data_IF_966879249106
#
_entry.id   IF_966879249106
#
_cell.length_a   1.000
_cell.length_b   1.000
_cell.length_c   1.000
_cell.angle_alpha   90.00
_cell.angle_beta   90.00
_cell.angle_gamma   90.00
#
_symmetry.space_group_name_H-M   'P 1'
#
loop_
_entity.id
_entity.type
_entity.pdbx_description
1 polymer ?
#
# COMPACT_ATOMS: atom_id res chain seq x y z
N UNK A 1 22.69 2.05 -8.04
CA UNK A 1 21.91 1.30 -9.27
C UNK A 1 20.90 0.22 -9.32
N UNK A 2 19.79 0.00 -9.58
CA UNK A 2 18.57 -0.59 -9.59
C UNK A 2 19.41 -2.26 -9.68
N UNK A 3 18.30 -2.83 -9.54
CA UNK A 3 19.19 -4.46 -9.05
C UNK A 3 18.87 -5.58 -10.54
N UNK A 4 19.68 -6.55 -11.00
CA UNK A 4 19.09 -7.30 -12.45
C UNK A 4 17.93 -7.90 -11.59
N UNK A 5 16.70 -8.03 -12.16
CA UNK A 5 16.03 -9.26 -12.43
C UNK A 5 16.35 -10.67 -11.88
N UNK A 6 17.16 -11.06 -12.23
CA UNK A 6 17.29 -12.23 -11.73
C UNK A 6 17.98 -12.32 -10.47
N UNK A 7 18.76 -11.59 -10.13
CA UNK A 7 19.52 -11.27 -8.51
C UNK A 7 18.50 -10.60 -7.61
N UNK A 8 17.20 -10.34 -8.33
CA UNK A 8 16.42 -9.97 -7.09
C UNK A 8 15.02 -11.25 -7.12
N UNK A 9 14.95 -12.10 -8.07
CA UNK A 9 14.71 -13.49 -7.71
C UNK A 9 15.26 -14.33 -7.23
N UNK A 10 16.83 -14.43 -7.31
CA UNK A 10 17.41 -14.90 -6.54
C UNK A 10 17.60 -14.71 -4.89
N UNK A 11 17.63 -13.52 -4.53
CA UNK A 11 17.29 -13.01 -2.69
C UNK A 11 15.71 -13.17 -2.60
N UNK A 12 14.98 -13.90 -3.16
CA UNK A 12 13.55 -13.69 -3.11
C UNK A 12 13.42 -14.61 -2.65
N UNK A 13 13.17 -15.02 -1.21
CA UNK A 13 13.32 -16.34 -0.35
C UNK A 13 11.84 -16.76 0.48
N UNK A 14 10.32 -16.80 0.03
CA UNK A 14 9.13 -16.88 0.50
C UNK A 14 8.64 -18.03 1.02
N UNK A 15 8.16 -18.06 2.03
CA UNK A 15 7.09 -19.71 2.22
C UNK A 15 6.61 -20.14 1.09
N UNK A 16 6.60 -21.22 0.71
CA UNK A 16 6.18 -22.19 0.01
C UNK A 16 4.53 -22.84 0.63
N UNK A 17 3.78 -23.06 -0.07
CA UNK A 17 3.24 -22.98 -1.84
C UNK A 17 2.98 -21.19 -1.57
N UNK A 18 3.21 -20.60 -2.51
CA UNK A 18 3.22 -18.92 -3.06
C UNK A 18 2.35 -19.16 -4.23
N UNK A 19 1.64 -17.90 -3.91
CA UNK A 19 0.91 -17.31 -5.20
C UNK A 19 1.29 -15.91 -5.23
N UNK A 20 1.31 -15.82 -6.65
CA UNK A 20 1.38 -14.87 -7.53
C UNK A 20 0.45 -14.17 -8.20
N UNK A 21 0.11 -12.70 -7.92
CA UNK A 21 -0.97 -12.00 -8.38
C UNK A 21 -0.45 -11.51 -9.90
N UNK A 22 -1.13 -12.54 -10.64
CA UNK A 22 -1.63 -12.03 -11.62
C UNK A 22 -2.41 -10.88 -13.11
N UNK A 23 -1.69 -10.07 -13.45
CA UNK A 23 -2.74 -9.47 -13.96
C UNK A 23 -2.67 -9.40 -15.18
N UNK A 24 -1.60 -10.23 -15.94
CA UNK A 24 -1.46 -10.34 -17.66
C UNK A 24 -0.80 -9.57 -18.14
N UNK A 25 0.09 -8.92 -17.60
CA UNK A 25 0.84 -7.66 -17.95
C UNK A 25 2.22 -8.01 -17.55
N UNK A 26 3.22 -7.08 -18.34
CA UNK A 26 4.74 -7.63 -18.51
C UNK A 26 4.98 -7.72 -17.00
N UNK A 27 4.80 -7.08 -15.54
CA UNK A 27 5.28 -7.16 -14.51
C UNK A 27 5.20 -8.68 -13.94
N UNK A 28 3.88 -9.11 -14.23
CA UNK A 28 3.25 -10.07 -13.37
C UNK A 28 3.41 -10.98 -13.98
N UNK A 29 3.40 -10.99 -15.35
CA UNK A 29 3.95 -12.04 -16.00
C UNK A 29 5.58 -12.71 -15.95
N UNK A 30 6.24 -11.65 -16.26
CA UNK A 30 7.63 -11.82 -15.14
C UNK A 30 8.12 -12.89 -14.52
N UNK A 31 7.09 -11.98 -12.94
CA UNK A 31 7.36 -12.52 -11.85
C UNK A 31 7.02 -13.93 -12.07
N UNK A 32 5.09 -14.04 -12.56
CA UNK A 32 4.92 -15.72 -12.70
C UNK A 32 6.27 -16.40 -13.08
N UNK A 33 6.29 -16.47 -14.44
CA UNK A 33 7.53 -17.19 -15.14
C UNK A 33 8.67 -17.64 -14.21
N UNK A 34 9.06 -16.29 -13.87
CA UNK A 34 10.25 -16.80 -12.50
C UNK A 34 10.15 -17.28 -11.47
N UNK A 35 8.67 -17.12 -11.00
CA UNK A 35 8.77 -17.93 -9.72
C UNK A 35 8.54 -19.84 -10.06
N UNK A 36 7.59 -19.59 -10.99
CA UNK A 36 7.04 -21.26 -11.65
C UNK A 36 8.48 -21.88 -11.75
N UNK A 37 9.71 -20.92 -12.65
CA UNK A 37 10.84 -21.87 -12.98
C UNK A 37 11.80 -22.59 -11.55
N UNK A 38 11.46 -21.29 -10.72
CA UNK A 38 12.48 -21.57 -9.84
C UNK A 38 11.86 -22.59 -8.44
N UNK A 39 10.50 -22.48 -8.26
CA UNK A 39 9.66 -23.80 -7.52
C UNK A 39 8.93 -24.55 -7.95
N UNK A 40 8.74 -25.16 -8.81
CA UNK A 40 8.37 -25.91 -9.76
C UNK A 40 7.30 -26.45 -8.69
N UNK A 41 5.61 -26.67 -9.26
CA UNK A 41 4.61 -27.11 -8.64
C UNK A 41 4.66 -26.79 -6.97
N UNK A 42 5.00 -25.69 -6.68
CA UNK A 42 4.74 -24.73 -5.78
C UNK A 42 4.10 -23.36 -5.49
N UNK A 43 4.02 -23.01 -7.16
CA UNK A 43 3.54 -21.94 -7.22
C UNK A 43 2.08 -22.03 -7.74
N UNK A 44 1.49 -21.03 -7.48
CA UNK A 44 -0.30 -20.66 -7.77
C UNK A 44 -0.44 -19.29 -8.43
N UNK A 45 -1.43 -18.79 -9.25
CA UNK A 45 -1.60 -17.85 -9.72
C UNK A 45 -2.62 -17.45 -9.74
N UNK A 46 -3.01 -15.93 -9.21
CA UNK A 46 -4.20 -15.19 -8.33
C UNK A 46 -4.61 -14.28 -9.21
N UNK A 47 -5.20 -14.27 -10.24
CA UNK A 47 -6.08 -13.67 -11.20
C UNK A 47 -7.76 -12.97 -10.56
N UNK A 48 -7.11 -11.43 -10.61
CA UNK A 48 -8.72 -10.88 -9.87
C UNK A 48 -9.08 -9.99 -11.19
N UNK A 49 -10.42 -10.24 -11.14
CA UNK A 49 -10.93 -9.61 -13.17
C UNK A 49 -11.44 -8.47 -12.07
N UNK A 50 -11.36 -7.27 -12.84
CA UNK A 50 -11.85 -6.12 -12.06
C UNK A 50 -13.73 -6.15 -12.31
N UNK A 51 -14.60 -6.71 -13.38
CA UNK A 51 -15.48 -6.29 -14.05
C UNK A 51 -15.63 -5.31 -14.42
N UNK A 52 -15.01 -4.33 -14.84
CA UNK A 52 -15.22 -2.76 -15.56
C UNK A 52 -14.84 -2.72 -17.18
N UNK A 53 -14.44 -3.05 -17.70
CA UNK A 53 -14.39 -3.27 -19.07
C UNK A 53 -14.59 -4.50 -19.77
N UNK A 54 -15.11 -4.96 -21.11
CA UNK A 54 -15.25 -5.92 -22.03
C UNK A 54 -13.78 -6.36 -22.67
N UNK A 55 -12.82 -5.66 -22.28
CA UNK A 55 -11.65 -5.70 -22.69
C UNK A 55 -10.91 -7.01 -21.88
N UNK A 56 -11.72 -6.95 -20.39
CA UNK A 56 -10.97 -7.50 -19.57
C UNK A 56 -11.27 -9.29 -19.60
N UNK A 57 -11.57 -9.75 -20.31
CA UNK A 57 -12.09 -11.26 -20.85
C UNK A 57 -11.07 -12.01 -21.94
N UNK A 58 -10.36 -10.95 -22.66
CA UNK A 58 -9.19 -11.36 -22.85
C UNK A 58 -7.90 -11.45 -22.21
N UNK A 59 -7.98 -10.76 -21.20
CA UNK A 59 -6.90 -11.04 -20.01
C UNK A 59 -6.82 -11.94 -19.26
N UNK A 60 -8.23 -12.64 -18.69
CA UNK A 60 -8.40 -13.71 -18.71
C UNK A 60 -8.19 -14.98 -19.35
N UNK A 61 -8.59 -15.34 -20.37
CA UNK A 61 -8.07 -15.88 -21.38
C UNK A 61 -6.19 -16.24 -21.26
N UNK A 62 -5.80 -14.50 -21.78
CA UNK A 62 -4.46 -15.23 -21.93
C UNK A 62 -3.55 -15.89 -20.43
N UNK A 63 -4.30 -15.07 -19.30
CA UNK A 63 -3.77 -15.88 -18.19
C UNK A 63 -4.17 -17.34 -18.65
N UNK A 64 -5.19 -17.93 -18.30
CA UNK A 64 -5.54 -19.31 -18.50
C UNK A 64 -4.22 -20.02 -19.41
N UNK A 65 -4.12 -19.38 -20.34
CA UNK A 65 -3.57 -20.06 -21.56
C UNK A 65 -1.61 -20.08 -20.88
N UNK A 66 -1.74 -18.88 -20.61
CA UNK A 66 0.04 -18.80 -19.59
C UNK A 66 0.16 -19.65 -18.61
N UNK A 67 -0.93 -20.34 -17.60
CA UNK A 67 -0.79 -20.71 -16.49
C UNK A 67 -0.85 -22.38 -17.08
N UNK A 68 -1.48 -22.87 -17.95
CA UNK A 68 -1.64 -23.85 -18.57
C UNK A 68 -0.26 -24.35 -19.02
N UNK A 69 0.54 -23.71 -19.65
CA UNK A 69 1.60 -23.74 -20.56
C UNK A 69 2.43 -23.90 -19.69
N UNK A 70 2.58 -23.58 -18.20
CA UNK A 70 3.44 -23.43 -17.17
C UNK A 70 3.53 -24.51 -16.02
N UNK A 71 1.87 -25.37 -15.93
CA UNK A 71 1.74 -26.36 -15.17
C UNK A 71 1.09 -25.67 -14.11
N UNK A 72 0.79 -24.06 -13.65
CA UNK A 72 0.86 -23.49 -13.06
C UNK A 72 -0.71 -23.15 -12.41
N UNK A 73 -1.37 -24.02 -11.30
CA UNK A 73 -3.14 -23.49 -11.15
C UNK A 73 -3.05 -22.28 -10.96
N UNK A 74 -4.54 -21.73 -11.94
CA UNK A 74 -4.71 -20.23 -11.89
C UNK A 74 -6.64 -20.59 -11.11
N UNK A 75 -6.36 -19.29 -9.99
CA UNK A 75 -7.36 -19.17 -9.71
C UNK A 75 -7.86 -17.99 -9.74
N UNK A 76 -8.96 -17.27 -10.49
CA UNK A 76 -10.04 -16.09 -11.02
C UNK A 76 -10.82 -15.75 -10.20
N UNK A 77 -10.53 -14.37 -9.45
CA UNK A 77 -12.03 -14.03 -8.69
C UNK A 77 -12.56 -12.44 -9.56
N UNK A 78 -13.99 -12.43 -9.88
CA UNK A 78 -14.58 -11.60 -10.11
C UNK A 78 -15.05 -10.56 -8.84
N UNK A 79 -14.65 -9.65 -9.23
CA UNK A 79 -14.76 -8.70 -8.40
C UNK A 79 -15.49 -7.29 -9.02
N UNK A 80 -16.56 -6.39 -8.30
CA UNK A 80 -16.96 -5.25 -8.69
C UNK A 80 -16.09 -4.24 -7.86
N UNK A 81 -15.68 -3.45 -8.55
CA UNK A 81 -14.27 -2.57 -8.20
C UNK A 81 -15.04 -1.03 -8.37
N UNK A 82 -16.25 -0.98 -8.05
CA UNK A 82 -17.31 0.40 -8.49
C UNK A 82 -16.90 0.89 -7.03
N UNK A 83 -16.41 2.62 -7.50
CA UNK A 83 -16.04 3.54 -5.93
C UNK A 83 -17.93 3.67 -5.41
N UNK A 84 -17.38 4.13 -4.13
CA UNK A 84 -19.07 4.85 -3.52
C UNK A 84 -18.20 6.40 -3.98
N UNK A 85 -19.66 7.48 -3.75
CA UNK A 85 -19.48 8.75 -3.90
C UNK A 85 -18.64 9.11 -3.14
N UNK A 86 -17.82 9.87 -3.59
CA UNK A 86 -16.01 10.71 -2.59
C UNK A 86 -15.09 9.29 -1.88
N UNK A 87 -15.36 8.84 -2.96
CA UNK A 87 -13.99 7.84 -2.68
C UNK A 87 -12.86 7.84 -3.54
N UNK A 88 -11.56 7.61 -3.22
CA UNK A 88 -10.88 7.68 -4.94
C UNK A 88 -11.32 6.30 -5.54
N UNK A 89 -11.23 6.69 -6.64
CA UNK A 89 -12.01 5.29 -7.30
C UNK A 89 -10.21 4.21 -7.45
N UNK A 90 -9.18 4.66 -7.65
CA UNK A 90 -7.96 3.62 -7.37
C UNK A 90 -7.90 2.96 -5.66
N UNK A 91 -8.12 3.65 -4.97
CA UNK A 91 -7.71 3.18 -3.71
C UNK A 91 -9.16 1.69 -3.34
N UNK A 92 -10.25 2.48 -3.53
CA UNK A 92 -11.90 1.30 -3.89
C UNK A 92 -11.21 -0.07 -4.20
N UNK A 93 -10.77 0.25 -5.98
CA UNK A 93 -10.48 -0.79 -6.51
C UNK A 93 -9.05 -1.87 -5.98
N UNK A 94 -8.08 -0.77 -5.63
CA UNK A 94 -6.86 -1.45 -4.39
C UNK A 94 -7.45 -2.35 -3.57
N UNK A 95 -8.78 -2.01 -2.95
CA UNK A 95 -9.01 -2.70 -1.27
C UNK A 95 -9.90 -3.69 -2.03
N UNK A 96 -10.84 -3.73 -2.74
CA UNK A 96 -11.24 -4.94 -3.17
C UNK A 96 -10.40 -6.27 -4.18
N UNK A 97 -9.19 -5.46 -4.78
CA UNK A 97 -8.00 -6.65 -5.06
C UNK A 97 -7.53 -7.38 -4.28
N UNK A 98 -7.20 -6.81 -3.42
CA UNK A 98 -6.70 -7.27 -1.94
C UNK A 98 -7.75 -8.60 -1.37
N UNK A 99 -8.89 -7.71 -1.28
CA UNK A 99 -9.86 -8.73 -0.60
C UNK A 99 -9.60 -10.03 -1.24
N UNK A 100 -10.13 -9.78 -2.61
CA UNK A 100 -10.20 -10.37 -3.38
C UNK A 100 -9.22 -11.89 -3.74
N UNK A 101 -8.17 -11.42 -3.88
CA UNK A 101 -6.40 -12.20 -3.13
C UNK A 101 -6.80 -13.11 -2.05
N UNK A 102 -7.38 -12.53 -1.10
CA UNK A 102 -7.46 -12.94 0.29
C UNK A 102 -8.13 -13.95 0.26
N UNK A 103 -9.43 -13.89 -0.58
CA UNK A 103 -10.36 -14.46 -0.73
C UNK A 103 -9.96 -16.06 -1.22
N UNK A 104 -9.27 -15.63 -2.42
CA UNK A 104 -8.62 -16.88 -3.18
C UNK A 104 -7.76 -17.77 -2.54
N UNK A 105 -6.88 -17.27 -1.55
CA UNK A 105 -5.95 -17.74 -0.41
C UNK A 105 -6.60 -18.82 0.50
N UNK A 106 -8.23 -18.27 1.29
CA UNK A 106 -8.66 -18.96 1.77
C UNK A 106 -9.24 -19.83 1.51
N UNK A 107 -9.85 -19.87 0.07
CA UNK A 107 -10.56 -20.77 -0.55
C UNK A 107 -9.74 -22.08 -1.59
N UNK A 108 -8.32 -21.83 -1.68
CA UNK A 108 -7.65 -22.65 -2.21
C UNK A 108 -7.67 -24.21 -1.37
N UNK A 109 -8.61 -25.19 -2.21
CA UNK A 109 -8.09 -26.50 -1.73
C UNK A 109 -7.27 -27.22 -1.69
N UNK A 110 -6.07 -26.28 -1.56
CA UNK A 110 -4.23 -27.22 -1.49
C UNK A 110 -4.03 -28.10 -0.38
N UNK A 111 -3.73 -29.09 -0.31
CA UNK A 111 -3.33 -29.90 0.85
C UNK A 111 -2.70 -28.80 1.61
N UNK A 112 -1.97 -27.57 1.20
CA UNK A 112 -0.97 -27.12 2.22
C UNK A 112 -1.53 -25.71 1.74
N UNK A 113 -1.98 -25.00 2.93
CA UNK A 113 -2.47 -23.56 2.84
C UNK A 113 -1.69 -22.34 2.21
N UNK A 114 -2.27 -21.52 1.28
CA UNK A 114 -1.38 -20.63 0.92
C UNK A 114 -1.41 -19.30 1.60
N UNK A 115 -0.21 -19.48 2.16
CA UNK A 115 0.06 -18.01 3.14
C UNK A 115 1.17 -16.72 2.20
N UNK A 116 1.32 -17.32 1.62
CA UNK A 116 2.43 -16.06 0.78
C UNK A 116 2.11 -15.75 -0.48
N UNK A 117 1.92 -14.10 -0.83
CA UNK A 117 1.32 -13.86 -2.05
C UNK A 117 2.78 -13.16 -2.81
N UNK A 118 3.25 -12.88 -3.93
CA UNK A 118 3.67 -11.96 -4.95
C UNK A 118 3.24 -11.27 -5.16
N UNK A 119 3.66 -10.21 -5.43
CA UNK A 119 3.15 -8.82 -6.35
C UNK A 119 4.09 -8.64 -7.40
N UNK A 120 4.15 -7.94 -8.84
CA UNK A 120 5.12 -7.57 -9.67
C UNK A 120 5.34 -6.08 -9.31
N UNK A 121 5.09 -5.15 -8.12
CA UNK A 121 5.40 -3.91 -7.99
C UNK A 121 7.14 -4.07 -8.10
N UNK A 122 7.28 -2.65 -8.65
CA UNK A 122 9.30 -3.05 -9.13
C UNK A 122 9.15 -1.03 -9.05
N UNK A 123 10.50 -0.35 -9.08
CA UNK A 123 11.56 0.61 -8.98
C UNK A 123 10.63 1.38 -9.34
N UNK A 124 10.07 2.10 -10.61
CA UNK A 124 9.23 2.77 -11.00
C UNK A 124 7.58 3.30 -10.50
N UNK A 125 6.98 1.99 -10.00
CA UNK A 125 5.92 2.21 -9.13
C UNK A 125 6.25 2.38 -7.82
N UNK A 126 7.53 2.33 -6.81
CA UNK A 126 7.98 3.08 -5.45
C UNK A 126 7.90 4.66 -5.97
N UNK A 127 9.21 4.96 -6.68
CA UNK A 127 8.74 6.28 -7.96
C UNK A 127 7.87 7.30 -7.39
N UNK A 128 6.79 6.71 -8.50
CA UNK A 128 5.36 6.72 -8.60
C UNK A 128 4.76 7.37 -7.10
N UNK A 129 4.35 6.06 -6.36
CA UNK A 129 4.12 6.32 -4.94
C UNK A 129 4.93 7.14 -4.54
N UNK A 130 5.66 7.35 -4.24
CA UNK A 130 6.50 8.52 -3.18
C UNK A 130 6.34 10.38 -3.88
N UNK A 131 6.15 9.72 -5.38
CA UNK A 131 5.68 11.58 -5.91
C UNK A 131 4.24 11.58 -5.80
N UNK A 132 3.29 10.63 -6.27
CA UNK A 132 1.83 11.08 -5.36
C UNK A 132 2.09 11.74 -4.13
N UNK A 133 2.94 11.05 -2.98
CA UNK A 133 2.97 11.30 -1.72
C UNK A 133 2.76 12.73 -1.42
N UNK A 134 4.26 13.16 -1.86
CA UNK A 134 4.88 14.04 -1.73
C UNK A 134 3.67 15.49 -2.57
N UNK A 135 3.17 14.81 -3.83
CA UNK A 135 2.12 16.16 -4.53
C UNK A 135 0.73 16.30 -3.69
N UNK A 136 0.59 15.56 -2.33
CA UNK A 136 -0.47 15.14 -1.56
C UNK A 136 0.44 16.05 0.03
N UNK A 137 1.40 16.75 -0.15
CA UNK A 137 1.99 17.06 1.12
C UNK A 137 1.44 15.80 2.58
N UNK A 138 2.55 14.77 1.71
CA UNK A 138 1.86 13.55 2.58
C UNK A 138 3.24 13.85 3.79
N UNK A 139 3.00 13.02 5.02
CA UNK A 139 4.36 13.03 5.66
C UNK A 139 5.35 11.83 6.18
N UNK A 140 5.97 11.43 6.94
CA UNK A 140 7.01 10.56 6.50
C UNK A 140 6.27 9.21 6.49
N UNK A 141 4.97 8.53 7.09
CA UNK A 141 4.49 7.07 6.68
C UNK A 141 3.70 7.79 5.36
N UNK A 142 3.52 8.22 4.32
CA UNK A 142 3.47 8.37 3.53
C UNK A 142 4.54 8.16 2.44
N UNK A 143 5.44 9.26 3.06
CA UNK A 143 6.80 8.91 1.78
C UNK A 143 7.68 7.78 2.07
N UNK A 144 7.10 7.12 2.83
CA UNK A 144 7.61 5.35 3.07
C UNK A 144 7.14 4.67 1.85
N UNK A 145 6.25 4.67 1.12
CA UNK A 145 6.00 4.59 0.07
C UNK A 145 5.25 2.95 0.07
N UNK A 146 5.62 2.05 -0.76
CA UNK A 146 5.43 0.51 -0.51
C UNK A 146 6.37 -0.02 0.49
N UNK A 147 5.81 -1.03 1.07
CA UNK A 147 6.90 -1.41 2.20
C UNK A 147 7.25 -3.12 0.90
N UNK A 148 8.56 -3.59 0.79
CA UNK A 148 8.61 -4.88 0.74
C UNK A 148 8.07 -5.74 0.98
N UNK A 149 7.72 -6.47 2.21
CA UNK A 149 7.03 -7.24 2.69
C UNK A 149 5.93 -6.60 3.49
N UNK A 150 4.86 -6.96 4.11
CA UNK A 150 3.46 -6.70 4.93
C UNK A 150 2.72 -8.04 5.32
N UNK A 151 2.06 -7.89 6.55
CA UNK A 151 0.69 -8.90 6.84
C UNK A 151 -0.34 -8.27 6.57
N UNK A 152 -1.78 -9.18 6.18
CA UNK A 152 -2.85 -8.41 5.94
C UNK A 152 -3.78 -10.14 5.61
N UNK A 153 -4.42 -9.44 6.48
CA UNK A 153 -5.63 -11.20 6.24
C UNK A 153 -5.02 -12.76 6.67
N UNK A 154 -4.06 -12.28 7.61
CA UNK A 154 -3.33 -13.50 7.82
C UNK A 154 -2.40 -14.31 7.09
N UNK A 155 -1.81 -13.17 5.60
CA UNK A 155 -1.30 -13.20 4.88
C UNK A 155 0.35 -12.58 5.24
N UNK A 156 0.91 -12.98 4.30
CA UNK A 156 2.31 -12.43 4.05
C UNK A 156 2.49 -11.99 2.60
N UNK A 157 2.21 -10.69 2.34
CA UNK A 157 2.65 -10.27 0.50
C UNK A 157 4.08 -9.55 0.79
N UNK A 158 4.46 -9.99 -0.35
CA UNK A 158 5.78 -9.88 -0.92
C UNK A 158 5.95 -8.73 -2.37
N UNK A 159 7.10 -7.96 -2.32
CA UNK A 159 6.94 -7.27 -3.54
C UNK A 159 8.67 -7.36 -3.95
N UNK A 160 9.24 -8.35 -4.64
CA UNK A 160 10.22 -8.59 -4.73
C UNK A 160 11.40 -8.07 -5.58
N UNK A 161 10.32 -7.00 -6.70
CA UNK A 161 10.49 -6.60 -7.47
C UNK A 161 10.82 -5.34 -7.66
N UNK A 162 10.83 -4.38 -5.92
CA UNK A 162 10.71 -3.20 -5.96
C UNK A 162 12.10 -2.42 -5.98
N UNK A 163 13.20 -3.16 -6.17
CA UNK A 163 14.83 -2.32 -6.35
C UNK A 163 15.12 -2.97 -7.87
N UNK A 164 13.95 -3.65 -8.68
CA UNK A 164 14.11 -3.77 -10.11
C UNK A 164 13.34 -2.82 -11.53
N UNK A 165 14.32 -2.11 -12.05
CA UNK A 165 14.05 -0.82 -13.06
C UNK A 165 12.42 -1.80 -14.31
N UNK A 166 11.46 -0.95 -14.18
CA UNK A 166 10.44 -1.12 -15.16
C UNK A 166 11.20 -1.55 -16.53
N UNK A 167 12.10 -1.30 -16.94
CA UNK A 167 12.87 -1.84 -18.26
C UNK A 167 13.65 -3.26 -18.40
N UNK A 168 13.82 -3.26 -17.37
CA UNK A 168 14.82 -4.51 -16.44
C UNK A 168 14.06 -6.14 -16.94
N UNK A 169 12.95 -5.37 -16.39
CA UNK A 169 11.64 -6.50 -15.97
C UNK A 169 10.91 -6.83 -17.70
N UNK A 170 11.21 -6.23 -18.92
CA UNK A 170 10.66 -6.28 -20.18
C UNK A 170 11.65 -6.87 -20.80
N UNK A 171 12.75 -6.32 -20.70
CA UNK A 171 13.88 -7.13 -21.18
C UNK A 171 14.06 -8.25 -20.88
N UNK A 172 14.25 -8.87 -19.61
CA UNK A 172 14.03 -10.00 -19.34
C UNK A 172 13.24 -10.97 -20.06
N UNK A 173 11.85 -10.38 -20.14
CA UNK A 173 11.01 -11.08 -20.80
C UNK A 173 10.86 -11.22 -22.05
N UNK A 174 11.27 -10.30 -22.88
CA UNK A 174 11.69 -10.44 -24.19
C UNK A 174 13.33 -11.42 -24.73
N UNK A 175 13.60 -11.55 -23.43
CA UNK A 175 15.06 -12.62 -23.74
C UNK A 175 14.43 -13.92 -23.26
N UNK A 176 13.18 -14.12 -22.83
CA UNK A 176 12.50 -15.30 -22.40
C UNK A 176 11.60 -15.69 -23.60
N UNK A 177 11.68 -14.97 -24.96
CA UNK A 177 10.82 -14.96 -25.98
C UNK A 177 9.08 -14.97 -25.75
N UNK A 178 8.87 -14.53 -24.05
CA UNK A 178 7.64 -14.60 -23.87
C UNK A 178 6.38 -13.12 -23.92
N UNK A 179 5.61 -13.28 -24.48
CA UNK A 179 4.40 -11.85 -25.02
C UNK A 179 4.00 -11.84 -23.50
N UNK A 180 3.50 -10.88 -23.13
CA UNK A 180 2.30 -9.94 -22.71
C UNK A 180 1.40 -9.29 -23.19
N UNK A 181 -0.04 -9.15 -22.38
CA UNK A 181 -0.69 -7.97 -22.20
C UNK A 181 -0.46 -6.56 -22.50
N UNK A 182 -0.79 -5.86 -23.20
CA UNK A 182 -0.41 -4.47 -22.92
C UNK A 182 -1.80 -3.92 -22.50
N UNK A 183 -2.02 -3.21 -21.73
CA UNK A 183 -3.42 -2.91 -21.44
C UNK A 183 -3.55 -0.98 -22.12
N UNK A 184 -4.17 -0.57 -22.77
CA UNK A 184 -4.51 0.61 -23.56
C UNK A 184 -4.59 1.37 -22.38
N UNK A 185 -5.13 1.60 -21.24
CA UNK A 185 -5.54 2.80 -20.29
C UNK A 185 -3.67 2.99 -20.00
N UNK A 186 -2.72 2.26 -19.77
CA UNK A 186 -1.47 2.30 -19.28
C UNK A 186 -0.88 3.86 -20.49
N UNK A 187 -1.27 3.86 -21.16
CA UNK A 187 -1.32 5.13 -22.34
C UNK A 187 -1.96 6.50 -22.17
N UNK A 188 -3.16 6.34 -21.03
CA UNK A 188 -4.08 7.32 -21.24
C UNK A 188 -3.52 8.32 -19.70
N UNK A 189 -3.00 9.52 -20.82
CA UNK A 189 -2.66 10.48 -19.81
C UNK A 189 -3.56 11.70 -18.52
N UNK A 190 -5.21 10.78 -18.78
CA UNK A 190 -5.53 11.15 -17.62
C UNK A 190 -5.56 11.05 -16.32
N UNK A 191 -5.02 10.18 -16.61
CA UNK A 191 -4.48 9.18 -15.23
C UNK A 191 -3.40 9.85 -14.43
N UNK A 192 -3.05 10.27 -13.35
CA UNK A 192 -1.87 11.21 -12.60
C UNK A 192 -0.67 9.91 -12.75
N UNK A 193 -1.13 9.09 -12.49
CA UNK A 193 0.31 7.69 -12.42
C UNK A 193 0.97 7.91 -14.11
N UNK A 194 0.03 7.67 -14.84
CA UNK A 194 0.12 7.72 -16.37
C UNK A 194 1.01 8.87 -16.99
N UNK A 195 0.60 10.21 -16.32
CA UNK A 195 1.75 11.51 -16.67
C UNK A 195 2.92 11.81 -15.77
N UNK A 196 3.16 10.75 -14.67
CA UNK A 196 4.17 10.66 -13.48
C UNK A 196 5.09 9.93 -14.85
N UNK A 197 4.66 8.45 -15.09
CA UNK A 197 5.68 7.54 -15.70
C UNK A 197 5.83 7.85 -16.77
N UNK A 198 5.50 8.61 -18.06
CA UNK A 198 5.06 9.16 -19.08
C UNK A 198 6.15 10.46 -19.40
N UNK A 199 5.71 10.89 -18.86
CA UNK A 199 5.94 12.99 -18.77
C UNK A 199 7.59 13.04 -17.98
N UNK A 200 7.34 12.47 -16.76
CA UNK A 200 8.08 13.06 -15.44
C UNK A 200 9.60 11.96 -15.10
N UNK A 201 9.09 10.73 -15.06
CA UNK A 201 10.18 9.79 -14.97
C UNK A 201 11.29 9.72 -15.99
N UNK A 202 11.37 10.13 -17.28
CA UNK A 202 11.72 10.45 -18.02
C UNK A 202 13.30 11.37 -18.55
N UNK A 203 11.98 13.05 -17.72
CA UNK A 203 13.34 14.02 -16.95
C UNK A 203 13.78 13.53 -15.72
N UNK A 204 13.09 12.87 -15.21
CA UNK A 204 13.97 12.25 -13.58
C UNK A 204 15.00 11.69 -14.22
N UNK A 205 15.22 10.86 -14.92
CA UNK A 205 16.19 9.65 -15.71
C UNK A 205 17.05 10.83 -16.37
N UNK A 206 16.97 12.17 -17.08
CA UNK A 206 17.86 12.67 -17.45
C UNK A 206 19.35 13.35 -16.47
N UNK A 207 17.80 14.20 -15.52
CA UNK A 207 18.75 14.76 -14.61
C UNK A 207 19.19 14.17 -13.62
N UNK A 208 18.62 12.77 -12.76
CA UNK A 208 19.07 12.15 -11.74
C UNK A 208 18.75 10.91 -12.38
N UNK A 209 20.43 10.03 -12.65
CA UNK A 209 19.96 8.78 -13.57
C UNK A 209 19.64 7.99 -12.46
N UNK A 210 20.43 7.92 -10.91
CA UNK A 210 19.72 7.11 -9.71
C UNK A 210 18.81 7.51 -9.14
N UNK A 211 17.82 8.20 -9.54
CA UNK A 211 16.75 8.54 -9.21
C UNK A 211 16.15 7.30 -8.31
N UNK A 212 15.73 6.04 -9.15
CA UNK A 212 14.90 5.06 -8.69
C UNK A 212 15.53 4.42 -7.46
N UNK A 213 17.03 4.11 -7.56
CA UNK A 213 17.80 4.13 -6.18
C UNK A 213 17.71 4.81 -4.81
N UNK A 214 17.96 6.33 -5.21
CA UNK A 214 18.09 7.33 -3.97
C UNK A 214 16.87 7.58 -3.88
N UNK A 215 15.78 7.92 -4.51
CA UNK A 215 13.98 7.89 -3.81
C UNK A 215 14.13 6.49 -3.22
N UNK A 216 14.05 5.35 -3.53
CA UNK A 216 13.97 3.97 -2.85
C UNK A 216 14.51 4.12 -1.61
N UNK A 217 16.06 4.60 -1.24
CA UNK A 217 16.58 5.14 0.01
C UNK A 217 15.81 6.18 0.40
N UNK A 218 15.15 6.95 0.25
CA UNK A 218 14.72 8.09 0.93
C UNK A 218 13.43 7.31 1.64
N UNK A 219 12.74 6.42 0.68
CA UNK A 219 11.23 5.96 1.05
C UNK A 219 11.65 5.19 2.04
N UNK A 220 12.95 4.63 2.65
CA UNK A 220 13.65 3.30 3.28
C UNK A 220 13.86 3.99 4.64
N UNK A 221 14.18 5.42 4.41
CA UNK A 221 14.43 6.00 5.75
C UNK A 221 13.33 6.45 6.07
N UNK A 222 12.14 7.18 5.48
CA UNK A 222 11.01 7.51 5.87
C UNK A 222 10.43 6.45 6.67
N UNK A 223 10.70 4.93 6.04
CA UNK A 223 9.84 4.69 6.73
C UNK A 223 10.52 3.76 8.29
N UNK A 224 11.54 4.11 8.01
CA UNK A 224 11.96 3.87 9.40
C UNK A 224 11.91 4.59 10.59
N UNK A 225 11.95 6.19 10.12
CA UNK A 225 11.53 6.84 10.92
C UNK A 225 9.86 6.97 11.22
N UNK A 226 9.42 6.56 10.64
CA UNK A 226 7.91 6.03 10.66
C UNK A 226 7.34 5.06 11.44
N UNK A 227 8.53 3.97 11.76
CA UNK A 227 8.61 2.84 12.93
C UNK A 227 8.79 3.51 14.14
N UNK A 228 9.87 4.24 14.13
CA UNK A 228 10.29 4.99 15.24
C UNK A 228 8.91 5.87 15.77
N UNK A 229 8.77 6.42 14.77
CA UNK A 229 7.21 7.32 15.80
C UNK A 229 6.39 6.23 16.19
N UNK A 230 5.81 5.46 15.66
CA UNK A 230 5.14 4.64 15.83
C UNK A 230 5.17 3.98 17.73
N UNK A 231 6.58 3.30 17.61
CA UNK A 231 7.19 3.07 18.85
C UNK A 231 6.59 4.05 19.70
N UNK A 232 6.88 5.36 19.46
CA UNK A 232 7.22 6.32 20.87
C UNK A 232 5.72 6.78 21.00
N UNK A 233 4.73 6.77 19.69
CA UNK A 233 3.34 6.96 20.02
C UNK A 233 2.20 5.78 21.24
N UNK A 234 3.00 4.54 20.98
CA UNK A 234 2.05 3.37 21.66
C UNK A 234 3.29 3.82 22.83
N UNK A 235 3.91 4.02 23.09
CA UNK A 235 4.90 4.34 24.43
C UNK A 235 4.13 5.47 25.42
N UNK A 236 3.49 6.69 24.46
CA UNK A 236 3.24 7.96 24.79
C UNK A 236 1.54 7.92 25.25
N UNK A 237 0.87 7.04 24.08
CA UNK A 237 -0.26 6.76 24.72
C UNK A 237 -0.67 5.82 25.97
N UNK A 238 0.11 5.14 25.99
CA UNK A 238 0.24 4.02 27.41
C UNK A 238 0.51 4.98 28.27
N UNK A 239 1.39 6.01 28.46
CA UNK A 239 1.35 6.97 29.69
C UNK A 239 0.43 8.04 29.43
N UNK A 240 -0.63 8.30 28.55
CA UNK A 240 -1.63 9.61 28.71
C UNK A 240 -2.80 8.90 28.96
N UNK A 241 -2.47 7.51 28.76
CA UNK A 241 -3.95 7.06 28.85
C UNK A 241 -4.84 6.89 27.40
N UNK A 242 -5.78 5.84 27.18
CA UNK A 242 -6.78 5.67 26.53
C UNK A 242 -8.06 5.48 27.06
N UNK A 243 -8.94 6.79 26.87
CA UNK A 243 -9.23 7.82 26.48
C UNK A 243 -7.88 8.29 27.26
N UNK A 244 -7.11 9.38 26.38
CA UNK A 244 -5.92 10.31 26.86
C UNK A 244 -6.44 11.18 27.86
N UNK A 245 -5.52 11.25 28.96
CA UNK A 245 -5.60 12.62 29.76
C UNK A 245 -5.17 13.65 29.64
N UNK A 246 -5.61 14.65 30.02
CA UNK A 246 -5.41 16.16 29.45
C UNK A 246 -4.06 16.73 29.72
N UNK A 247 -3.97 16.56 31.43
CA UNK A 247 -2.72 17.15 31.99
C UNK A 247 -1.73 16.41 31.48
N UNK A 248 -1.51 14.73 31.60
CA UNK A 248 -0.66 14.06 30.87
C UNK A 248 0.26 14.13 29.20
N UNK A 249 -0.64 14.79 28.79
CA UNK A 249 -0.99 15.08 27.04
C UNK A 249 -0.29 16.37 27.00
N UNK A 250 -0.52 17.10 27.79
CA UNK A 250 -0.54 18.74 28.29
C UNK A 250 1.62 18.39 28.74
N UNK A 251 1.67 18.01 29.06
CA UNK A 251 3.30 17.19 29.45
C UNK A 251 4.09 16.94 28.62
N UNK A 252 3.65 16.46 27.51
CA UNK A 252 4.25 16.34 25.68
C UNK A 252 4.35 17.43 25.12
N UNK A 253 5.94 17.06 24.94
CA UNK A 253 5.78 18.43 23.83
C UNK A 253 4.57 18.31 22.22
N UNK A 254 4.62 19.76 21.41
CA UNK A 254 3.35 19.35 20.58
C UNK A 254 3.72 18.39 19.67
N UNK A 255 5.02 18.24 19.65
CA UNK A 255 5.41 17.57 17.82
C UNK A 255 4.71 15.78 18.86
N UNK A 256 4.59 15.18 19.59
CA UNK A 256 4.73 14.02 20.20
C UNK A 256 2.85 14.25 20.94
N UNK A 257 2.52 15.23 21.18
CA UNK A 257 0.85 15.26 21.39
C UNK A 257 0.02 15.09 20.11
N UNK A 258 0.95 15.31 18.83
CA UNK A 258 0.39 15.47 17.59
C UNK A 258 0.24 13.70 17.26
N UNK A 259 1.66 13.30 17.69
CA UNK A 259 1.97 11.81 16.76
C UNK A 259 0.82 11.16 17.64
N UNK A 260 0.95 10.89 19.27
CA UNK A 260 0.07 10.10 19.97
C UNK A 260 -1.48 10.46 19.95
N UNK A 261 -2.15 11.76 19.66
CA UNK A 261 -3.43 12.08 19.11
C UNK A 261 -3.66 11.35 17.78
N UNK A 262 -3.07 11.24 16.67
CA UNK A 262 -3.04 10.27 15.26
C UNK A 262 -3.08 9.13 15.79
N UNK A 263 -2.43 8.49 16.61
CA UNK A 263 -2.29 7.27 16.67
C UNK A 263 -3.52 6.73 17.60
N UNK A 264 -3.86 7.09 18.66
CA UNK A 264 -4.91 7.26 19.36
C UNK A 264 -6.45 6.83 18.35
N UNK A 265 -6.52 7.87 17.74
CA UNK A 265 -7.82 7.94 16.79
C UNK A 265 -7.71 7.09 15.74
N UNK A 266 -6.43 6.66 15.33
CA UNK A 266 -6.48 5.95 13.98
C UNK A 266 -6.75 4.01 14.62
N UNK A 267 -6.08 3.98 15.87
CA UNK A 267 -6.24 2.37 16.52
C UNK A 267 -7.58 2.41 17.31
N UNK A 268 -7.91 3.29 17.72
CA UNK A 268 -9.62 3.26 18.59
C UNK A 268 -10.57 3.67 18.25
N UNK A 269 -10.42 4.39 16.97
CA UNK A 269 -11.54 4.88 16.41
C UNK A 269 -11.22 5.30 14.76
N UNK A 270 -10.59 4.32 14.21
CA UNK A 270 -10.16 4.22 12.68
C UNK A 270 -10.16 4.96 11.75
N UNK A 271 -10.03 6.44 12.92
CA UNK A 271 -10.30 8.00 11.93
C UNK A 271 -8.43 8.58 11.99
N UNK A 272 -8.43 9.57 10.84
CA UNK A 272 -7.56 10.17 10.74
C UNK A 272 -7.65 11.21 10.78
N UNK A 273 -7.20 12.88 11.55
CA UNK A 273 -7.76 14.06 11.24
C UNK A 273 -6.83 14.75 10.29
N UNK A 274 -7.30 15.82 9.55
CA UNK A 274 -6.46 16.51 8.78
C UNK A 274 -5.73 17.33 9.41
N UNK A 275 -4.55 17.51 8.63
CA UNK A 275 -3.61 18.76 9.37
C UNK A 275 -4.22 20.23 10.35
N UNK A 276 -5.09 20.57 9.15
CA UNK A 276 -6.28 21.71 9.93
C UNK A 276 -6.59 21.47 11.13
N UNK A 277 -7.17 19.91 11.24
CA UNK A 277 -8.09 20.01 12.20
C UNK A 277 -7.27 19.25 13.62
N UNK A 278 -5.75 18.50 13.05
CA UNK A 278 -5.12 18.75 14.32
C UNK A 278 -4.35 19.85 15.02
N UNK A 279 -4.39 20.32 13.96
CA UNK A 279 -3.52 21.98 14.59
C UNK A 279 -4.74 22.98 15.46
N UNK A 280 -5.74 22.75 14.90
CA UNK A 280 -7.08 23.41 15.96
C UNK A 280 -7.56 22.21 16.93
N UNK A 281 -7.21 21.34 16.96
CA UNK A 281 -7.05 20.26 18.33
C UNK A 281 -6.00 20.66 19.11
N UNK A 282 -4.79 20.33 18.98
CA UNK A 282 -3.70 21.02 19.20
C UNK A 282 -3.85 22.44 20.29
N UNK A 283 -4.39 23.36 19.70
CA UNK A 283 -4.46 24.39 19.69
C UNK A 283 -5.20 24.92 21.02
N UNK A 284 -6.59 24.10 21.14
CA UNK A 284 -7.28 24.33 21.83
C UNK A 284 -6.95 23.47 23.18
N UNK A 285 -5.94 22.21 23.25
CA UNK A 285 -5.30 21.01 24.16
C UNK A 285 -4.55 22.19 25.08
N UNK A 286 -3.88 23.10 24.01
CA UNK A 286 -3.13 24.48 24.80
C UNK A 286 -3.66 25.42 25.68
N UNK A 287 -4.66 25.87 25.64
CA UNK A 287 -5.47 26.45 25.81
C UNK A 287 -6.35 26.27 27.24
N UNK A 288 -6.40 24.98 27.11
CA UNK A 288 -7.31 24.06 28.15
C UNK A 288 -6.75 24.64 29.83
N UNK A 289 -6.50 25.52 30.19
CA UNK A 289 -6.36 25.92 31.52
C UNK A 289 -6.69 25.66 32.72
N UNK A 290 -8.05 25.17 32.23
CA UNK A 290 -9.06 25.85 33.34
C UNK A 290 -10.22 24.79 33.20
N UNK A 291 -10.72 24.29 34.55
CA UNK A 291 -11.97 23.39 34.40
C UNK A 291 -13.41 23.71 33.69
N UNK A 292 -13.32 24.82 33.00
CA UNK A 292 -14.39 25.46 32.52
C UNK A 292 -14.17 25.13 31.01
N UNK A 293 -13.54 24.90 30.25
CA UNK A 293 -12.50 25.62 28.80
C UNK A 293 -13.22 24.09 28.04
N UNK A 294 -13.78 24.47 27.39
CA UNK A 294 -14.63 23.30 26.60
C UNK A 294 -14.01 23.08 25.71
N UNK A 295 -13.97 21.41 25.11
CA UNK A 295 -13.25 20.92 23.70
C UNK A 295 -14.65 20.30 23.09
N UNK A 296 -14.56 20.68 21.96
CA UNK A 296 -16.23 19.90 21.26
C UNK A 296 -15.41 20.27 19.81
N UNK A 297 -14.50 19.73 18.82
CA UNK A 297 -14.04 20.02 18.04
C UNK A 297 -14.28 18.42 16.88
N UNK A 298 -15.07 18.86 15.68
CA UNK A 298 -14.96 17.57 14.70
C UNK A 298 -13.33 17.49 13.94
N UNK A 299 -12.55 16.18 14.16
CA UNK A 299 -11.68 15.47 14.31
C UNK A 299 -11.74 14.23 12.98
N UNK A 300 -11.47 13.89 12.57
CA UNK A 300 -11.41 12.87 11.16
C UNK A 300 -13.36 12.77 11.26
N UNK A 301 -13.37 11.61 10.94
CA UNK A 301 -14.91 11.34 10.78
C UNK A 301 -15.67 11.81 11.74
N UNK A 302 -15.34 11.79 13.23
CA UNK A 302 -15.97 12.44 14.18
C UNK A 302 -15.40 13.77 14.86
N UNK A 303 -16.16 13.37 16.06
CA UNK A 303 -15.30 14.84 17.27
C UNK A 303 -14.93 14.22 18.61
N UNK A 304 -13.89 15.10 18.57
CA UNK A 304 -13.10 15.30 19.97
C UNK A 304 -13.52 16.16 21.39
N UNK A 305 -14.03 15.52 21.75
CA UNK A 305 -14.76 15.96 22.79
C UNK A 305 -14.00 16.29 24.78
N UNK A 306 -13.94 16.80 25.51
CA UNK A 306 -13.49 16.73 27.13
C UNK A 306 -14.67 17.00 27.57
N UNK A 307 -14.22 15.31 28.32
CA UNK A 307 -15.18 15.19 29.66
C UNK A 307 -13.99 14.82 30.90
N UNK A 308 -14.45 15.90 31.62
CA UNK A 308 -13.72 16.05 33.09
C UNK A 308 -11.94 15.96 32.64
N UNK A 309 -11.44 15.25 32.82
CA UNK A 309 -9.63 15.48 32.57
C UNK A 309 -9.80 14.58 31.61
N UNK A 310 -10.44 13.90 31.00
CA UNK A 310 -10.29 13.06 29.53
C UNK A 310 -10.65 13.70 28.40
N UNK A 311 -10.05 13.33 27.27
CA UNK A 311 -10.40 13.42 26.04
C UNK A 311 -11.35 12.21 25.16
N UNK A 312 -12.38 12.27 25.13
CA UNK A 312 -12.96 11.04 24.07
C UNK A 312 -13.76 11.37 22.43
N UNK A 313 -13.64 10.63 21.76
CA UNK A 313 -14.05 10.81 20.64
C UNK A 313 -15.43 10.05 20.32
N UNK A 314 -16.32 10.51 19.75
CA UNK A 314 -17.77 9.89 19.31
C UNK A 314 -18.16 10.71 17.77
N UNK A 315 -19.16 9.74 17.26
CA UNK A 315 -19.40 9.94 15.87
C UNK A 315 -20.75 9.46 15.81
N UNK A 316 -21.94 10.39 15.59
CA UNK A 316 -23.45 10.33 15.52
C UNK A 316 -23.74 9.51 14.58
N UNK A 317 -22.93 9.12 13.66
CA UNK A 317 -23.53 7.95 12.39
C UNK A 317 -23.00 6.75 12.70
N UNK A 318 -22.41 6.36 13.62
CA UNK A 318 -22.03 5.13 13.98
C UNK A 318 -22.71 4.47 15.50
N UNK A 319 -23.44 5.43 16.19
CA UNK A 319 -24.66 5.29 16.55
C UNK A 319 -25.78 4.37 16.46
#
# INVERSE_FOLDING_TARGET
MTQPFDAALAAFSPGLPLAVALSGGADSTALLLACARRWPGQVQAFHVHHGLQAAADGFAHYCEQLCTGLGVPLHIARVDARHAPGESPEDAARRARYKAIEALAHASKSPIAIKNIALAQHADDQVETLLLALSRGAGVAGLAAMPACWRQGGLTFHRPLLDVAGAEIRAWLQAQGVGWIEDPTNQDERYTRNRIRHRLLPVLEQVFPQFRTTFARSSCHAAQAAQLLHELAEQDLAAVGAPPALALLQGLSEARQANVLRHWLRQHHATTPTAAQLRALLAQIAACTTRGHRIDLKVGAGFVRREGALLHWYNFRLS
#
